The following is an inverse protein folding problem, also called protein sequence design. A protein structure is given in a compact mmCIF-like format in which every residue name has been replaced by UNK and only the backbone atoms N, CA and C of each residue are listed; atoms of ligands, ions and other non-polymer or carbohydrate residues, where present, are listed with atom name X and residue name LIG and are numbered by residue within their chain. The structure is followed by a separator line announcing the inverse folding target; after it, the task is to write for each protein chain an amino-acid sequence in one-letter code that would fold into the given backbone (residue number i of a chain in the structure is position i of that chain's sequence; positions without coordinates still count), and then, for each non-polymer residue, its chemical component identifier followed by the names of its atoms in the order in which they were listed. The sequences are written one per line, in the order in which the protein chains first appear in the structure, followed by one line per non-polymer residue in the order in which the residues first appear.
data_IF_435286516443
#
_entry.id   IF_435286516443
#
_cell.length_a   1.000
_cell.length_b   1.000
_cell.length_c   1.000
_cell.angle_alpha   90.00
_cell.angle_beta   90.00
_cell.angle_gamma   90.00
#
_symmetry.space_group_name_H-M   'P 1'
#
loop_
_entity.id
_entity.type
_entity.pdbx_description
1 polymer ?
#
# COMPACT_ATOMS: atom_id res chain seq x y z
N UNK A 1 -11.62 -5.73 -14.39
CA UNK A 1 -11.39 -5.75 -13.30
C UNK A 1 -10.74 -4.74 -12.48
N UNK A 2 -9.53 -4.74 -13.22
CA UNK A 2 -8.75 -3.56 -12.87
C UNK A 2 -8.80 -1.89 -12.98
N UNK A 3 -10.27 -2.05 -14.50
CA UNK A 3 -10.69 -0.75 -14.37
C UNK A 3 -11.74 -0.43 -13.92
N UNK A 4 -12.68 -0.90 -13.29
CA UNK A 4 -13.86 -0.93 -12.29
C UNK A 4 -13.12 -0.58 -11.00
N UNK A 5 -11.94 -1.23 -10.13
CA UNK A 5 -11.59 -0.73 -9.17
C UNK A 5 -10.91 0.18 -9.20
N UNK A 6 -10.04 0.96 -10.11
CA UNK A 6 -9.47 2.09 -10.42
C UNK A 6 -10.13 3.32 -10.48
N UNK A 7 -11.84 3.09 -10.85
CA UNK A 7 -12.63 4.24 -10.92
C UNK A 7 -13.52 4.36 -9.58
N UNK A 8 -13.10 3.71 -8.29
CA UNK A 8 -14.13 3.76 -7.25
C UNK A 8 -12.65 4.18 -6.19
N UNK A 9 -13.21 4.64 -4.98
CA UNK A 9 -12.59 4.76 -3.53
C UNK A 9 -12.72 3.70 -2.85
N UNK A 10 -13.07 2.56 -3.13
CA UNK A 10 -13.05 1.25 -2.47
C UNK A 10 -11.95 0.72 -1.93
N UNK A 11 -11.90 0.17 -1.43
CA UNK A 11 -10.21 -0.98 -1.03
C UNK A 11 -10.39 -1.90 -1.72
N UNK A 12 -8.97 -2.33 -1.88
CA UNK A 12 -9.27 -3.32 -2.82
C UNK A 12 -8.68 -4.46 -2.40
N UNK A 13 -8.48 -5.35 -2.23
CA UNK A 13 -7.97 -6.91 -1.86
C UNK A 13 -7.67 -7.79 -2.52
N UNK A 14 -5.94 -7.69 -2.81
CA UNK A 14 -5.50 -8.41 -3.95
C UNK A 14 -5.00 -9.57 -2.98
N UNK A 15 -5.38 -11.11 -3.76
CA UNK A 15 -5.12 -11.95 -3.18
C UNK A 15 -4.67 -12.95 -4.17
N UNK A 16 -3.77 -13.78 -3.87
CA UNK A 16 -2.74 -14.98 -4.89
C UNK A 16 -1.73 -15.30 -4.24
N UNK A 17 -1.06 -16.21 -4.86
CA UNK A 17 0.24 -16.97 -4.39
C UNK A 17 1.42 -15.52 -4.29
N UNK A 18 2.25 -15.87 -3.48
CA UNK A 18 3.44 -14.84 -3.40
C UNK A 18 4.79 -15.20 -5.08
N UNK A 19 4.63 -13.62 -5.44
CA UNK A 19 5.29 -14.14 -6.84
C UNK A 19 4.86 -14.14 -8.18
N UNK A 20 3.54 -14.20 -7.92
CA UNK A 20 2.22 -14.04 -9.11
C UNK A 20 2.27 -12.10 -9.57
N UNK A 21 2.74 -10.94 -8.97
CA UNK A 21 2.60 -10.26 -9.24
C UNK A 21 1.56 -8.65 -8.91
N UNK A 22 1.25 -9.55 -7.60
CA UNK A 22 0.52 -8.58 -6.88
C UNK A 22 0.50 -6.87 -6.76
N UNK A 23 1.94 -6.56 -6.45
CA UNK A 23 2.24 -5.16 -6.97
C UNK A 23 2.64 -4.46 -8.04
N UNK A 24 2.40 -5.20 -8.97
CA UNK A 24 1.86 -4.65 -10.46
C UNK A 24 1.01 -4.56 -10.78
N UNK A 25 -0.22 -5.37 -10.53
CA UNK A 25 -1.77 -5.08 -10.37
C UNK A 25 -1.81 -3.81 -9.77
N UNK A 26 -1.41 -3.05 -8.08
CA UNK A 26 -2.01 -2.57 -7.28
C UNK A 26 -1.11 -1.40 -8.03
N UNK A 27 0.15 -1.45 -8.93
CA UNK A 27 0.49 -0.22 -9.42
C UNK A 27 -0.36 0.07 -10.99
N UNK A 28 -0.41 -0.87 -11.82
CA UNK A 28 -1.60 -0.58 -12.61
C UNK A 28 -2.84 -0.22 -12.33
N UNK A 29 -3.86 -0.58 -11.20
CA UNK A 29 -4.77 0.22 -10.15
C UNK A 29 -4.99 1.74 -10.24
N UNK A 30 -3.71 2.09 -9.33
CA UNK A 30 -3.24 3.74 -8.86
C UNK A 30 -3.26 4.58 -10.16
N UNK A 31 -2.45 3.89 -11.37
CA UNK A 31 -2.21 4.56 -12.53
C UNK A 31 -3.73 4.58 -13.52
N UNK A 32 -4.70 3.76 -13.10
CA UNK A 32 -6.07 4.25 -13.93
C UNK A 32 -6.84 5.17 -13.26
N UNK A 33 -6.76 5.32 -11.75
CA UNK A 33 -7.56 5.86 -10.42
C UNK A 33 -7.77 7.12 -11.22
N UNK A 34 -8.44 7.78 -10.07
CA UNK A 34 -8.90 9.14 -10.01
C UNK A 34 -7.30 10.42 -9.26
N UNK A 35 -6.41 8.93 -8.68
CA UNK A 35 -5.24 9.61 -7.69
C UNK A 35 -4.11 9.61 -8.48
N UNK A 36 -4.29 8.62 -9.48
CA UNK A 36 -3.21 8.54 -10.24
C UNK A 36 -1.68 10.00 -10.48
N UNK A 37 -2.44 11.40 -10.26
CA UNK A 37 -1.41 11.94 -9.69
C UNK A 37 -0.59 12.34 -8.37
N UNK A 38 -1.11 11.64 -7.43
CA UNK A 38 -0.71 11.29 -5.94
C UNK A 38 0.63 10.20 -6.01
N UNK A 39 1.28 10.74 -4.92
CA UNK A 39 2.30 9.38 -4.96
C UNK A 39 1.68 8.23 -4.10
N UNK A 40 2.42 7.08 -5.12
CA UNK A 40 1.55 5.50 -4.81
C UNK A 40 2.98 4.98 -3.80
N UNK A 41 2.51 4.79 -2.34
CA UNK A 41 3.87 4.25 -1.57
C UNK A 41 3.29 2.69 -1.22
N UNK A 42 4.50 1.90 -1.83
CA UNK A 42 4.11 0.56 -0.99
C UNK A 42 4.68 0.24 -0.01
N UNK A 43 4.06 -0.28 0.84
CA UNK A 43 4.68 -0.87 2.39
C UNK A 43 4.58 -2.51 2.11
N UNK A 44 5.42 -2.99 2.54
CA UNK A 44 5.91 -4.43 2.93
C UNK A 44 5.46 -4.74 4.41
N UNK A 45 4.89 -5.64 4.76
CA UNK A 45 4.10 -5.74 6.18
C UNK A 45 5.50 -7.03 6.50
N UNK A 46 6.01 -7.57 5.87
CA UNK A 46 6.86 -8.44 6.04
C UNK A 46 8.39 -7.70 6.45
N UNK A 47 8.60 -6.83 6.06
CA UNK A 47 9.80 -5.96 6.36
C UNK A 47 9.81 -5.26 7.79
N UNK A 48 9.30 -5.28 8.60
CA UNK A 48 8.95 -4.55 9.83
C UNK A 48 9.06 -5.61 10.97
N UNK A 49 9.78 -5.13 11.94
CA UNK A 49 9.45 -5.78 13.57
C UNK A 49 8.24 -5.59 13.58
N UNK A 50 7.14 -6.31 14.44
CA UNK A 50 5.93 -6.30 14.67
C UNK A 50 5.87 -5.14 15.79
N UNK A 51 7.47 -4.47 16.33
CA UNK A 51 7.04 -3.02 17.38
C UNK A 51 7.61 -1.95 16.49
N UNK A 52 8.30 -2.01 15.45
CA UNK A 52 8.46 -0.83 14.66
C UNK A 52 7.41 -0.57 13.49
N UNK A 53 6.35 -1.19 13.36
CA UNK A 53 5.55 -1.27 12.34
C UNK A 53 4.45 0.02 12.63
N UNK A 54 3.83 0.23 13.62
CA UNK A 54 3.23 1.36 14.03
C UNK A 54 3.69 2.65 14.31
N UNK A 55 5.41 2.80 14.27
CA UNK A 55 6.29 4.29 14.29
C UNK A 55 6.56 4.14 12.73
N UNK A 56 6.34 3.18 11.87
CA UNK A 56 7.06 3.43 10.68
C UNK A 56 5.90 4.03 9.78
N UNK A 57 4.23 3.44 9.90
CA UNK A 57 2.99 3.71 9.38
C UNK A 57 2.69 4.80 9.99
N UNK A 58 2.77 5.50 11.31
CA UNK A 58 2.32 6.29 11.09
C UNK A 58 3.05 8.12 11.96
N UNK A 59 4.35 7.36 11.86
CA UNK A 59 5.72 8.33 12.48
C UNK A 59 5.62 8.43 13.85
N UNK A 60 6.58 8.92 14.28
CA UNK A 60 6.75 8.95 15.87
C UNK A 60 7.43 10.41 15.91
N UNK A 61 7.33 11.27 17.00
CA UNK A 61 8.10 12.02 17.66
C UNK A 61 8.91 11.82 18.03
N UNK A 62 10.52 13.08 18.06
CA UNK A 62 11.93 12.61 18.84
C UNK A 62 11.54 12.56 19.74
N UNK A 63 11.95 11.73 21.04
CA UNK A 63 12.01 11.37 21.95
C UNK A 63 11.00 10.76 22.59
N UNK A 64 10.03 10.04 21.71
CA UNK A 64 9.15 9.08 22.26
C UNK A 64 9.37 7.84 22.78
N UNK A 65 10.31 7.17 22.67
CA UNK A 65 11.38 6.28 23.28
C UNK A 65 12.49 6.20 24.09
N UNK A 66 12.85 7.58 24.87
CA UNK A 66 13.87 7.71 25.75
C UNK A 66 12.87 7.98 26.69
#
# INVERSE_FOLDING_TARGET
MVKICARTEANVLLYGETGVGKDLIASVIHRHSHRQGFPFVKVGCALFAPQLIESELYGHEKGSFT
#
